data_IF_120426424081
#
_entry.id   IF_120426424081
#
_cell.length_a   1.000
_cell.length_b   1.000
_cell.length_c   1.000
_cell.angle_alpha   90.00
_cell.angle_beta   90.00
_cell.angle_gamma   90.00
#
_symmetry.space_group_name_H-M   'P 1'
#
loop_
_entity.id
_entity.type
_entity.pdbx_description
1 polymer ?
#
# COMPACT_ATOMS: atom_id res chain seq x y z
N UNK A 1 -13.67 -8.87 21.01
CA UNK A 1 -12.80 -9.24 20.25
C UNK A 1 -11.07 -9.26 20.26
N UNK A 2 -10.25 -9.98 20.82
CA UNK A 2 -9.07 -9.27 20.78
C UNK A 2 -8.26 -9.45 19.28
N UNK A 3 -8.33 -8.11 18.70
CA UNK A 3 -7.47 -8.47 17.80
C UNK A 3 -5.56 -8.97 17.43
N UNK A 4 -5.77 -10.07 16.85
CA UNK A 4 -4.81 -10.53 16.45
C UNK A 4 -3.51 -9.67 15.18
N UNK A 5 -2.61 -8.97 15.67
CA UNK A 5 -1.88 -8.46 14.69
C UNK A 5 -0.77 -9.33 14.35
N UNK A 6 -0.47 -9.96 13.23
CA UNK A 6 0.87 -10.52 13.09
C UNK A 6 2.01 -9.98 12.62
N UNK A 7 3.31 -10.21 13.45
CA UNK A 7 4.23 -9.59 13.05
C UNK A 7 5.30 -9.92 12.30
N UNK A 8 6.49 -9.25 11.61
CA UNK A 8 7.27 -10.26 10.72
C UNK A 8 8.30 -9.22 11.45
N UNK A 9 9.78 -10.00 11.17
CA UNK A 9 11.04 -9.40 11.35
C UNK A 9 11.19 -8.67 10.07
N UNK A 10 12.59 -8.26 9.43
CA UNK A 10 12.98 -8.16 8.09
C UNK A 10 13.17 -9.52 7.36
N UNK A 11 13.54 -10.37 8.06
CA UNK A 11 13.53 -11.47 7.39
C UNK A 11 12.56 -12.17 7.19
N UNK A 12 11.57 -12.51 7.53
CA UNK A 12 10.70 -13.02 7.53
C UNK A 12 9.47 -12.15 6.51
N UNK A 13 9.78 -11.00 6.58
CA UNK A 13 9.36 -10.37 5.61
C UNK A 13 9.47 -9.89 4.66
N UNK A 14 10.86 -10.27 3.74
CA UNK A 14 11.52 -10.30 2.52
C UNK A 14 11.06 -11.65 2.14
N UNK A 15 11.48 -12.86 3.16
CA UNK A 15 10.82 -14.30 2.35
C UNK A 15 9.16 -14.61 2.00
N UNK A 16 8.73 -13.66 2.77
CA UNK A 16 7.12 -13.76 2.55
C UNK A 16 6.71 -12.88 1.64
N UNK A 17 7.20 -11.69 1.45
CA UNK A 17 6.95 -11.06 -0.09
C UNK A 17 7.43 -11.27 -1.48
N UNK A 18 8.93 -11.88 -1.01
CA UNK A 18 9.60 -11.76 -2.18
C UNK A 18 10.78 -10.97 -2.61
N UNK A 19 11.14 -9.89 -1.80
CA UNK A 19 11.61 -8.60 -2.10
C UNK A 19 13.27 -8.80 -1.19
N UNK A 20 14.06 -8.46 -1.83
CA UNK A 20 15.43 -8.66 -0.86
C UNK A 20 15.35 -7.27 0.35
N UNK A 21 16.42 -7.39 1.58
CA UNK A 21 16.74 -6.55 2.30
C UNK A 21 17.36 -5.32 1.87
N UNK A 22 17.37 -5.15 0.52
CA UNK A 22 17.79 -3.59 -0.06
C UNK A 22 16.91 -3.09 -0.75
N UNK A 23 15.69 -4.02 -1.65
CA UNK A 23 14.59 -3.51 -2.20
C UNK A 23 13.69 -2.91 -0.58
N UNK A 24 14.04 -3.82 0.36
CA UNK A 24 12.72 -3.51 1.70
C UNK A 24 13.43 -2.28 2.03
N UNK A 25 14.86 -1.81 1.93
CA UNK A 25 15.33 -0.23 2.69
C UNK A 25 15.12 0.51 1.46
N UNK A 26 15.20 0.19 0.38
CA UNK A 26 14.45 1.58 -0.57
C UNK A 26 12.94 1.59 -0.52
N UNK A 27 12.17 0.68 -0.38
CA UNK A 27 10.61 0.66 -0.17
C UNK A 27 10.26 1.27 0.86
N UNK A 28 11.13 1.11 2.31
CA UNK A 28 10.80 2.09 3.41
C UNK A 28 11.27 3.46 3.40
N UNK A 29 12.61 3.36 2.42
CA UNK A 29 12.77 5.01 1.96
C UNK A 29 12.12 5.80 1.25
N UNK A 30 11.45 5.15 0.24
CA UNK A 30 9.96 5.95 -0.22
C UNK A 30 8.80 5.89 0.35
N UNK A 31 8.72 5.48 1.43
CA UNK A 31 7.21 5.43 2.27
C UNK A 31 6.66 4.72 1.79
N UNK A 32 6.47 3.57 0.66
CA UNK A 32 5.51 2.82 0.47
C UNK A 32 5.17 1.66 1.36
N UNK A 33 5.91 1.73 2.51
CA UNK A 33 5.47 0.63 3.44
C UNK A 33 6.46 1.42 4.80
N UNK A 34 5.60 1.46 6.37
CA UNK A 34 6.18 1.80 7.14
C UNK A 34 6.59 0.39 7.89
N UNK A 35 7.57 0.69 8.81
CA UNK A 35 7.87 -0.50 10.01
C UNK A 35 6.96 0.25 11.09
N UNK A 36 5.86 -1.01 11.59
CA UNK A 36 5.23 -1.12 13.13
C UNK A 36 5.89 -0.57 13.96
N UNK A 37 6.83 -1.12 14.45
CA UNK A 37 7.82 -0.58 15.79
C UNK A 37 9.00 -1.09 15.06
N UNK A 38 10.14 0.21 15.81
CA UNK A 38 11.65 -0.58 15.77
C UNK A 38 11.92 -0.89 16.94
N UNK A 39 12.39 -2.29 17.21
CA UNK A 39 12.75 -2.90 18.66
C UNK A 39 13.86 -2.78 18.20
N UNK A 40 14.83 -2.25 19.33
CA UNK A 40 16.36 -2.13 19.66
C UNK A 40 17.13 -2.17 18.18
N UNK A 41 16.68 -1.17 17.15
CA UNK A 41 17.37 -0.86 15.59
C UNK A 41 16.94 -2.08 15.07
N UNK A 42 15.91 -2.45 15.21
CA UNK A 42 15.24 -3.83 13.81
C UNK A 42 14.15 -3.69 13.79
N UNK A 43 13.45 -2.75 12.69
CA UNK A 43 12.24 -3.01 11.88
C UNK A 43 11.34 -4.07 12.24
N UNK A 44 10.22 -3.86 12.48
CA UNK A 44 9.04 -4.70 12.49
C UNK A 44 7.96 -4.67 11.92
N UNK A 45 7.60 -5.41 11.28
CA UNK A 45 6.37 -4.97 10.17
C UNK A 45 4.85 -5.91 10.27
N UNK A 46 3.66 -5.38 10.27
CA UNK A 46 2.89 -6.23 10.20
C UNK A 46 2.29 -6.91 8.96
N UNK A 47 1.03 -8.06 8.62
CA UNK A 47 0.31 -8.64 8.23
C UNK A 47 0.08 -7.33 6.56
N UNK A 48 -0.49 -6.31 7.40
CA UNK A 48 -1.00 -4.38 6.39
C UNK A 48 0.17 -4.80 5.47
N UNK A 49 1.70 -4.26 6.00
CA UNK A 49 2.73 -3.74 5.19
C UNK A 49 3.01 -4.78 4.03
N UNK A 50 2.82 -6.28 4.62
CA UNK A 50 2.96 -7.06 3.75
C UNK A 50 2.46 -7.51 2.44
N UNK A 51 0.71 -7.28 2.71
CA UNK A 51 0.11 -7.49 1.58
C UNK A 51 -0.10 -5.89 0.57
N UNK A 52 0.93 -4.56 1.24
CA UNK A 52 1.10 -3.54 0.58
C UNK A 52 2.28 -3.78 -0.35
N UNK A 53 3.30 -4.71 0.04
CA UNK A 53 4.53 -4.72 -0.70
C UNK A 53 4.12 -6.04 -1.58
N UNK A 54 3.36 -6.76 -0.96
CA UNK A 54 2.95 -7.82 -2.64
C UNK A 54 2.52 -7.56 -4.10
N UNK A 55 1.44 -6.43 -3.50
CA UNK A 55 0.87 -5.32 -4.32
C UNK A 55 1.53 -4.51 -5.24
N UNK A 56 2.83 -4.35 -4.35
CA UNK A 56 3.71 -3.45 -5.36
C UNK A 56 5.02 -3.97 -6.04
N UNK A 57 5.19 -5.29 -5.37
CA UNK A 57 6.07 -5.89 -6.22
C UNK A 57 5.24 -6.90 -7.64
N UNK A 58 3.77 -7.29 -7.41
CA UNK A 58 2.70 -7.66 -8.90
C UNK A 58 2.88 -6.44 -9.95
N UNK A 59 2.54 -5.20 -9.59
CA UNK A 59 2.72 -4.02 -10.40
C UNK A 59 3.93 -3.99 -10.75
N UNK A 60 5.15 -3.79 -10.32
CA UNK A 60 6.29 -3.64 -10.73
C UNK A 60 6.45 -4.72 -12.04
N UNK A 61 6.36 -6.03 -12.06
CA UNK A 61 6.37 -6.83 -13.06
C UNK A 61 5.14 -6.07 -14.07
N UNK A 62 4.02 -5.89 -13.74
CA UNK A 62 3.37 -5.69 -14.96
C UNK A 62 3.34 -4.01 -15.34
N UNK A 63 4.36 -3.28 -14.61
CA UNK A 63 4.27 -1.98 -15.10
C UNK A 63 6.05 -1.77 -15.72
N UNK A 64 6.57 -3.25 -15.69
CA UNK A 64 8.08 -2.71 -15.60
C UNK A 64 8.92 -1.53 -15.06
N UNK A 65 8.74 -1.24 -13.90
CA UNK A 65 9.44 -0.19 -13.45
C UNK A 65 9.72 -0.12 -12.24
N UNK A 66 10.79 0.61 -12.04
CA UNK A 66 11.47 0.67 -10.75
C UNK A 66 10.57 0.98 -9.45
N UNK A 67 11.56 0.75 -7.80
CA UNK A 67 10.66 1.09 -6.60
C UNK A 67 10.07 2.61 -6.84
N UNK A 68 10.83 3.67 -7.49
CA UNK A 68 10.73 4.87 -7.47
C UNK A 68 9.05 5.14 -7.83
N UNK A 69 9.41 4.81 -9.19
CA UNK A 69 8.34 5.08 -10.28
C UNK A 69 6.62 4.07 -9.58
N UNK A 70 7.25 2.88 -9.06
CA UNK A 70 5.91 2.38 -8.20
C UNK A 70 5.46 2.55 -7.48
N UNK A 71 6.27 3.87 -6.35
CA UNK A 71 5.88 4.43 -5.16
C UNK A 71 4.99 5.35 -5.70
N UNK A 72 5.11 6.03 -6.99
CA UNK A 72 4.51 7.36 -8.05
C UNK A 72 3.17 6.34 -8.13
N UNK A 73 3.21 5.33 -9.06
CA UNK A 73 2.03 4.90 -9.58
C UNK A 73 1.23 4.33 -8.16
N UNK A 74 1.64 3.98 -7.04
CA UNK A 74 0.48 3.27 -6.00
C UNK A 74 0.03 4.63 -5.54
N UNK A 75 0.55 5.90 -5.00
CA UNK A 75 -0.29 7.04 -4.68
C UNK A 75 -1.02 7.75 -5.95
N UNK A 76 -0.85 7.37 -7.51
CA UNK A 76 -1.57 7.99 -8.12
C UNK A 76 -2.94 7.24 -8.39
N UNK A 77 -2.55 5.68 -8.07
CA UNK A 77 -4.30 4.58 -8.14
C UNK A 77 -4.65 4.90 -7.22
N UNK A 78 -4.27 5.97 -5.72
CA UNK A 78 -5.16 6.03 -4.80
C UNK A 78 -5.95 7.11 -4.67
N UNK A 79 -5.01 7.95 -5.64
CA UNK A 79 -6.16 9.44 -6.39
C UNK A 79 -6.70 8.78 -7.11
N UNK A 80 -7.01 8.22 -8.33
CA UNK A 80 -7.59 7.72 -8.77
C UNK A 80 -8.76 7.46 -8.29
N UNK A 81 -8.44 6.24 -7.11
CA UNK A 81 -9.74 5.58 -6.73
C UNK A 81 -10.25 6.42 -5.91
N UNK A 82 -9.86 7.73 -5.31
CA UNK A 82 -10.41 8.33 -4.46
C UNK A 82 -11.45 9.46 -5.11
N UNK A 83 -10.85 9.85 -6.57
CA UNK A 83 -11.52 11.04 -7.35
C UNK A 83 -12.96 9.83 -7.82
N UNK A 84 -13.16 8.47 -7.98
CA UNK A 84 -13.78 8.41 -8.67
C UNK A 84 -15.09 7.74 -7.82
N UNK A 85 -14.40 7.93 -6.31
CA UNK A 85 -16.00 7.85 -5.27
C UNK A 85 -16.31 8.89 -5.56
N UNK A 86 -15.32 10.15 -5.25
CA UNK A 86 -16.15 11.69 -5.02
C UNK A 86 -17.15 11.59 -6.42
N UNK A 87 -16.98 11.38 -7.62
CA UNK A 87 -17.40 10.79 -8.71
C UNK A 87 -18.96 10.77 -9.45
N UNK A 88 -18.42 9.59 -8.50
CA UNK A 88 -19.80 8.35 -7.69
C UNK A 88 -20.57 9.06 -6.85
N UNK A 89 -20.43 9.63 -5.73
CA UNK A 89 -21.50 10.26 -4.68
C UNK A 89 -21.56 11.79 -5.46
N UNK A 90 -21.01 12.77 -6.25
CA UNK A 90 -21.49 13.74 -6.56
C UNK A 90 -22.66 13.55 -7.61
N UNK A 91 -22.72 12.40 -8.45
CA UNK A 91 -23.69 11.84 -9.41
C UNK A 91 -24.81 11.39 -8.40
N UNK A 92 -24.70 10.48 -7.55
CA UNK A 92 -26.04 10.11 -6.36
C UNK A 92 -26.60 10.93 -6.46
N UNK A 93 -25.76 12.26 -5.78
CA UNK A 93 -26.55 13.47 -5.48
C UNK A 93 -27.06 14.03 -6.20
N UNK A 94 -26.73 14.20 -7.43
CA UNK A 94 -27.68 14.98 -7.95
C UNK A 94 -28.60 14.36 -8.41
N UNK A 95 -28.91 12.74 -8.90
CA UNK A 95 -29.41 11.98 -9.37
C UNK A 95 -30.89 12.34 -8.29
N UNK A 96 -30.42 12.19 -7.11
CA UNK A 96 -31.24 12.32 -5.97
C UNK A 96 -31.92 13.61 -6.10
N UNK A 97 -31.30 14.73 -6.14
CA UNK A 97 -31.93 16.36 -6.39
C UNK A 97 -32.49 16.60 -7.71
N UNK A 98 -32.31 15.74 -8.66
CA UNK A 98 -33.60 15.60 -10.09
C UNK A 98 -34.50 15.04 -9.66
N UNK A 99 -34.71 13.88 -9.34
CA UNK A 99 -35.47 12.85 -8.84
C UNK A 99 -36.49 13.65 -7.79
N UNK A 100 -36.36 14.43 -7.25
CA UNK A 100 -36.91 15.12 -5.98
C UNK A 100 -37.12 16.65 -6.02
N UNK A 101 -37.16 17.61 -7.06
CA UNK A 101 -37.27 19.19 -7.13
C UNK A 101 -37.83 19.75 -5.96
#
# INVERSE_FOLDING_TARGET
MANVTVTFTITEFCLHTGISEEELNEIVGLGVVEPREIQETTWVFDDHAAIVVQRAVRLRHELALDWPGIAVALTLMDDIAHLKQENRLLRQRLSRFVAHP
#
